data_IF_170210021412
#
_entry.id   IF_170210021412
#
_cell.length_a   1.000
_cell.length_b   1.000
_cell.length_c   1.000
_cell.angle_alpha   90.00
_cell.angle_beta   90.00
_cell.angle_gamma   90.00
#
_symmetry.space_group_name_H-M   'P 1'
#
loop_
_entity.id
_entity.type
_entity.pdbx_description
1 polymer ?
#
# COMPACT_ATOMS: atom_id res chain seq x y z
N UNK A 1 -21.14 16.86 12.17
CA UNK A 1 -19.93 16.78 12.74
C UNK A 1 -18.76 16.81 12.02
N UNK A 2 -17.53 17.46 12.64
CA UNK A 2 -16.53 17.47 12.29
C UNK A 2 -16.34 15.95 11.55
N UNK A 3 -15.35 16.31 10.58
CA UNK A 3 -14.67 15.10 9.94
C UNK A 3 -13.76 14.60 10.95
N UNK A 4 -14.31 13.60 11.73
CA UNK A 4 -13.46 12.46 12.19
C UNK A 4 -12.14 11.49 11.65
N UNK A 5 -11.25 12.15 12.31
CA UNK A 5 -10.03 11.33 12.14
C UNK A 5 -10.35 9.88 11.59
N UNK A 6 -9.51 9.19 10.94
CA UNK A 6 -9.45 7.71 10.60
C UNK A 6 -9.20 6.95 12.07
N UNK A 7 -8.19 7.53 12.96
CA UNK A 7 -8.24 6.92 14.60
C UNK A 7 -9.47 7.05 15.14
N UNK A 8 -10.20 8.08 14.99
CA UNK A 8 -11.63 8.47 15.72
C UNK A 8 -12.19 7.40 15.27
N UNK A 9 -12.56 7.37 13.80
CA UNK A 9 -13.63 6.46 13.58
C UNK A 9 -13.36 4.73 13.77
N UNK A 10 -11.69 4.49 13.43
CA UNK A 10 -11.65 3.22 14.02
C UNK A 10 -12.18 2.84 15.83
N UNK A 11 -11.97 3.87 16.44
CA UNK A 11 -12.54 3.85 18.11
C UNK A 11 -13.96 3.74 17.88
N UNK A 12 -14.44 4.55 16.96
CA UNK A 12 -16.05 4.66 17.27
C UNK A 12 -16.79 3.47 16.66
N UNK A 13 -15.92 2.19 15.81
CA UNK A 13 -16.88 1.14 15.00
C UNK A 13 -16.51 0.16 16.30
N UNK A 14 -17.83 -0.11 16.80
CA UNK A 14 -18.18 -1.58 17.27
C UNK A 14 -17.78 -2.76 16.62
N UNK A 15 -18.05 -4.07 17.62
CA UNK A 15 -18.20 -5.61 16.73
C UNK A 15 -18.70 -5.40 15.52
N UNK A 16 -20.52 -5.32 15.67
CA UNK A 16 -21.30 -4.90 14.45
C UNK A 16 -21.36 -4.39 13.69
N UNK A 17 -20.86 -3.12 13.72
CA UNK A 17 -20.46 -2.53 12.68
C UNK A 17 -18.94 -2.87 12.11
N UNK A 18 -18.15 -3.38 12.66
CA UNK A 18 -16.83 -4.25 11.92
C UNK A 18 -17.47 -5.37 11.00
N UNK A 19 -18.61 -6.56 11.55
CA UNK A 19 -18.68 -7.13 10.80
C UNK A 19 -19.93 -6.93 9.47
N UNK A 20 -20.43 -5.62 9.50
CA UNK A 20 -21.20 -4.97 8.50
C UNK A 20 -19.63 -5.08 6.80
N UNK A 21 -18.83 -4.18 7.49
CA UNK A 21 -17.75 -3.69 6.58
C UNK A 21 -17.39 -4.91 6.23
N UNK A 22 -16.76 -5.59 6.88
CA UNK A 22 -16.02 -6.62 6.81
C UNK A 22 -17.15 -7.61 5.54
N UNK A 23 -18.18 -8.48 6.15
CA UNK A 23 -18.98 -9.04 4.48
C UNK A 23 -18.93 -8.04 3.44
N UNK A 24 -19.23 -6.73 3.44
CA UNK A 24 -19.11 -6.14 2.34
C UNK A 24 -17.82 -6.14 1.38
N UNK A 25 -16.59 -6.11 1.81
CA UNK A 25 -15.09 -6.38 1.82
C UNK A 25 -15.26 -7.91 1.03
N UNK A 26 -15.96 -8.94 1.82
CA UNK A 26 -16.00 -10.21 1.19
C UNK A 26 -17.03 -10.44 0.02
N UNK A 27 -17.97 -9.63 -0.05
CA UNK A 27 -18.82 -9.55 -1.13
C UNK A 27 -18.41 -8.04 -2.42
N UNK A 28 -17.13 -7.65 -2.36
CA UNK A 28 -16.53 -6.54 -3.35
C UNK A 28 -16.60 -7.19 -5.27
N UNK A 29 -16.58 -8.23 -5.14
CA UNK A 29 -16.21 -8.53 -6.90
C UNK A 29 -18.34 -8.97 -7.19
N UNK A 30 -18.78 -9.14 -6.12
CA UNK A 30 -20.29 -9.97 -6.57
C UNK A 30 -21.30 -8.53 -6.69
N UNK A 31 -20.52 -7.39 -6.15
CA UNK A 31 -21.53 -6.77 -6.32
C UNK A 31 -20.93 -5.16 -6.07
N UNK A 32 -21.01 -4.09 -6.51
CA UNK A 32 -20.92 -3.06 -6.43
C UNK A 32 -21.48 -2.18 -5.31
N UNK A 33 -22.93 -2.37 -5.38
CA UNK A 33 -23.53 -2.04 -4.14
C UNK A 33 -24.44 -3.21 -3.52
N UNK A 34 -23.99 -3.79 -2.58
CA UNK A 34 -24.34 -5.24 -1.99
C UNK A 34 -25.86 -4.87 -1.51
N UNK A 35 -27.57 -4.88 -1.99
CA UNK A 35 -28.20 -4.99 -1.09
C UNK A 35 -28.76 -5.13 0.63
N UNK A 36 -29.05 -4.17 0.91
CA UNK A 36 -29.69 -5.05 2.35
C UNK A 36 -30.44 -5.93 2.98
N UNK A 37 -30.64 -6.60 2.15
CA UNK A 37 -31.25 -8.18 2.34
C UNK A 37 -30.43 -9.40 1.92
N UNK A 38 -29.12 -8.59 1.07
CA UNK A 38 -27.90 -9.66 1.29
C UNK A 38 -27.02 -9.39 2.40
N UNK A 39 -26.80 -8.12 3.09
CA UNK A 39 -26.47 -7.82 4.27
C UNK A 39 -26.76 -8.42 5.54
N UNK A 40 -28.19 -8.36 5.74
CA UNK A 40 -29.02 -8.66 6.41
C UNK A 40 -29.14 -10.51 6.95
N UNK A 41 -28.92 -11.03 5.92
CA UNK A 41 -29.03 -12.54 5.67
C UNK A 41 -27.93 -13.02 5.60
N UNK A 42 -26.61 -12.99 5.33
CA UNK A 42 -25.26 -12.93 5.32
C UNK A 42 -24.90 -12.96 6.92
N UNK A 43 -25.36 -11.69 7.73
CA UNK A 43 -24.98 -11.53 8.92
C UNK A 43 -25.87 -11.87 10.34
N UNK A 44 -27.14 -12.34 10.02
CA UNK A 44 -27.85 -13.47 10.31
C UNK A 44 -28.38 -11.93 11.10
N UNK A 45 -28.35 -10.28 11.28
CA UNK A 45 -28.87 -9.30 11.81
C UNK A 45 -30.54 -9.48 12.03
N UNK A 46 -31.35 -8.81 13.17
CA UNK A 46 -32.67 -8.13 12.90
C UNK A 46 -32.60 -6.88 12.22
N UNK A 47 -33.87 -6.39 11.38
CA UNK A 47 -34.15 -5.23 10.34
C UNK A 47 -33.36 -4.23 11.63
N UNK A 48 -33.45 -3.74 12.84
CA UNK A 48 -33.36 -3.01 13.77
C UNK A 48 -31.63 -2.43 13.92
N UNK A 49 -31.27 -4.03 14.33
CA UNK A 49 -29.55 -4.26 14.74
C UNK A 49 -29.04 -3.36 12.95
N UNK A 50 -29.25 -4.20 11.78
CA UNK A 50 -28.93 -3.18 10.75
C UNK A 50 -28.47 -2.14 10.38
N UNK A 51 -30.01 -1.59 10.46
CA UNK A 51 -30.37 -0.20 10.41
C UNK A 51 -29.47 0.61 11.41
N UNK A 52 -29.44 0.28 12.47
CA UNK A 52 -28.76 1.05 13.88
C UNK A 52 -26.86 1.34 12.91
N UNK A 53 -26.31 0.04 12.96
CA UNK A 53 -25.36 -0.09 12.31
C UNK A 53 -25.09 1.08 10.81
N UNK A 54 -25.94 0.42 10.11
CA UNK A 54 -25.68 1.01 8.46
C UNK A 54 -25.92 2.70 8.71
N UNK A 55 -26.83 3.24 9.73
CA UNK A 55 -26.82 4.62 9.68
C UNK A 55 -25.80 5.12 10.57
N UNK A 56 -24.99 4.32 11.27
CA UNK A 56 -23.70 4.74 11.95
C UNK A 56 -22.52 4.73 11.18
N UNK A 57 -22.14 4.27 10.47
CA UNK A 57 -21.37 3.60 9.08
C UNK A 57 -21.54 4.78 8.13
N UNK A 58 -22.79 4.97 7.76
CA UNK A 58 -23.21 6.54 6.58
C UNK A 58 -22.14 7.65 7.56
N UNK A 59 -23.21 8.06 8.92
CA UNK A 59 -22.69 9.02 9.56
C UNK A 59 -20.60 9.17 9.37
N UNK A 60 -20.09 8.16 9.61
CA UNK A 60 -18.82 8.03 9.82
C UNK A 60 -18.55 8.40 8.40
N UNK A 61 -19.21 7.80 7.30
CA UNK A 61 -18.51 8.21 6.14
C UNK A 61 -17.36 6.88 5.39
N UNK A 62 -17.79 5.89 6.24
CA UNK A 62 -17.22 4.14 5.90
C UNK A 62 -18.17 3.75 4.70
N UNK A 63 -19.28 3.70 4.32
CA UNK A 63 -20.08 3.50 3.63
C UNK A 63 -20.83 4.70 2.72
N UNK A 64 -21.43 3.95 1.23
CA UNK A 64 -22.15 4.95 1.26
C UNK A 64 -23.44 4.04 0.57
N UNK A 65 -24.89 4.96 0.27
CA UNK A 65 -25.81 4.05 0.18
C UNK A 65 -26.87 4.42 -1.40
N UNK A 66 -27.37 3.76 -2.04
CA UNK A 66 -27.70 3.69 -2.80
C UNK A 66 -29.08 3.03 -3.55
N UNK A 67 -30.54 4.13 -3.66
CA UNK A 67 -31.52 2.94 -3.98
C UNK A 67 -31.81 2.24 -5.60
N UNK A 68 -31.21 0.38 -5.33
CA UNK A 68 -31.17 0.42 -6.80
C UNK A 68 -32.57 -0.83 -6.80
N UNK A 69 -33.31 -0.74 -7.87
CA UNK A 69 -34.07 -1.72 -7.75
C UNK A 69 -35.39 -1.71 -7.05
N UNK A 70 -35.38 -0.36 -6.31
CA UNK A 70 -36.35 -0.30 -5.30
C UNK A 70 -36.09 -0.42 -3.60
N UNK A 71 -34.86 -1.29 -3.39
CA UNK A 71 -34.13 -1.39 -2.41
C UNK A 71 -33.03 -0.87 -2.39
N UNK A 72 -32.44 -0.40 -1.09
CA UNK A 72 -31.31 0.32 -0.04
C UNK A 72 -30.19 -0.73 -0.79
N UNK A 73 -29.47 -0.09 -1.13
CA UNK A 73 -27.57 -0.65 -1.29
C UNK A 73 -26.86 -0.21 -0.87
N UNK A 74 -25.49 -0.89 -0.49
CA UNK A 74 -24.93 -0.17 0.21
C UNK A 74 -23.08 -0.58 -0.38
N UNK A 75 -22.09 0.75 -0.07
CA UNK A 75 -21.11 -0.14 -1.12
C UNK A 75 -19.90 0.47 -0.01
N UNK A 76 -18.32 0.02 -0.07
CA UNK A 76 -17.94 0.65 0.74
C UNK A 76 -17.40 1.81 0.81
N UNK A 77 -16.43 2.56 1.30
CA UNK A 77 -15.26 3.83 1.00
C UNK A 77 -14.41 3.06 1.35
N UNK A 78 -12.84 3.84 1.02
CA UNK A 78 -11.50 3.57 1.25
C UNK A 78 -11.68 3.75 2.88
N UNK A 79 -12.11 4.93 3.22
CA UNK A 79 -12.19 5.22 5.07
C UNK A 79 -12.47 3.50 5.78
N UNK A 80 -13.58 2.92 5.19
CA UNK A 80 -14.47 1.57 5.27
C UNK A 80 -13.39 0.49 5.65
N UNK A 81 -12.60 0.54 4.62
CA UNK A 81 -11.58 -0.43 4.46
C UNK A 81 -10.28 -0.29 5.45
N UNK A 82 -10.08 1.17 5.45
CA UNK A 82 -8.86 1.86 6.53
C UNK A 82 -9.32 1.14 7.64
N UNK A 83 -10.14 0.91 8.46
CA UNK A 83 -10.63 0.99 9.14
C UNK A 83 -10.83 -0.58 9.95
N UNK A 84 -11.42 -1.18 9.07
CA UNK A 84 -10.81 -2.83 8.74
C UNK A 84 -9.59 -3.42 8.82
N UNK A 85 -9.11 -2.64 8.04
CA UNK A 85 -7.69 -2.72 7.87
C UNK A 85 -6.84 -2.49 9.04
N UNK A 86 -7.24 -1.52 9.56
CA UNK A 86 -6.56 -0.78 11.05
C UNK A 86 -6.92 -1.49 12.16
N UNK A 87 -8.08 -2.01 12.67
CA UNK A 87 -8.48 -3.11 13.29
C UNK A 87 -7.78 -4.38 13.34
N UNK A 88 -7.71 -5.05 12.02
CA UNK A 88 -7.05 -6.10 11.80
C UNK A 88 -5.87 -5.91 12.60
N UNK A 89 -4.97 -5.25 12.11
CA UNK A 89 -3.77 -5.14 12.45
C UNK A 89 -3.22 -4.69 14.10
N UNK A 90 -4.56 -3.84 14.68
CA UNK A 90 -4.43 -4.10 16.32
C UNK A 90 -4.91 -5.58 16.87
N UNK A 91 -5.68 -6.37 16.27
CA UNK A 91 -5.68 -7.57 16.80
C UNK A 91 -4.77 -8.64 16.44
N UNK A 92 -3.45 -8.21 15.44
CA UNK A 92 -2.74 -8.91 15.33
C UNK A 92 -1.36 -8.83 15.84
N UNK A 93 -1.54 -8.09 16.95
CA UNK A 93 -0.49 -6.69 17.75
C UNK A 93 0.39 -6.12 16.83
N UNK A 94 0.18 -5.43 15.82
CA UNK A 94 0.85 -4.89 14.88
C UNK A 94 0.88 -3.63 15.28
N UNK A 95 -0.30 -2.79 15.13
CA UNK A 95 -0.55 -1.68 15.60
C UNK A 95 -1.28 -1.20 16.75
N UNK A 96 -0.90 -0.78 17.72
CA UNK A 96 -1.42 -0.13 18.93
C UNK A 96 -2.31 1.11 18.56
N UNK A 97 -1.79 2.09 17.96
CA UNK A 97 -2.66 3.36 17.62
C UNK A 97 -2.08 3.61 16.40
N UNK A 98 -2.54 4.91 15.44
CA UNK A 98 -2.64 5.39 14.47
C UNK A 98 -2.18 7.01 14.71
N UNK A 99 -1.14 8.00 14.24
CA UNK A 99 -1.22 9.21 14.81
C UNK A 99 -1.41 9.79 13.54
N UNK A 100 -0.80 11.21 12.99
CA UNK A 100 -0.79 12.44 12.29
C UNK A 100 -0.47 11.44 10.40
N UNK A 101 -0.94 12.22 9.18
CA UNK A 101 -0.76 11.62 8.04
C UNK A 101 0.82 12.20 7.79
N UNK A 102 1.32 11.57 7.48
CA UNK A 102 2.66 11.66 7.12
C UNK A 102 3.26 11.87 5.47
N UNK A 103 2.11 11.05 4.83
CA UNK A 103 2.42 11.39 3.31
C UNK A 103 0.99 10.74 2.16
N UNK A 104 0.24 11.77 1.25
CA UNK A 104 -1.11 11.29 0.75
C UNK A 104 -0.62 11.81 -0.78
N UNK A 105 -0.75 10.12 -1.15
CA UNK A 105 -0.72 10.62 -2.91
C UNK A 105 -2.07 10.12 -3.16
N UNK A 106 -2.19 10.09 -5.04
CA UNK A 106 -3.11 9.82 -5.69
C UNK A 106 -3.84 8.19 -5.05
N UNK A 107 -2.76 7.36 -4.70
CA UNK A 107 -3.21 6.08 -4.90
C UNK A 107 -2.63 5.28 -3.33
N UNK A 108 -1.98 5.84 -2.64
CA UNK A 108 -2.37 5.51 -0.96
C UNK A 108 -1.93 7.00 0.00
N UNK A 109 -2.71 6.39 1.13
CA UNK A 109 -1.69 7.61 2.42
C UNK A 109 -1.22 6.84 3.33
N UNK A 110 -0.23 7.67 4.06
CA UNK A 110 0.77 6.79 5.30
C UNK A 110 0.52 7.87 6.45
N UNK A 111 0.26 6.82 7.36
CA UNK A 111 -0.05 7.60 8.58
C UNK A 111 1.40 7.17 9.51
N UNK A 112 2.28 8.13 10.32
CA UNK A 112 2.34 7.86 11.71
C UNK A 112 1.71 6.22 12.41
N UNK A 113 2.21 5.53 12.90
CA UNK A 113 1.37 4.55 13.76
C UNK A 113 2.46 4.26 15.12
N UNK A 114 1.69 3.59 15.86
CA UNK A 114 2.71 2.90 17.11
C UNK A 114 2.94 1.62 17.29
N UNK A 115 3.53 0.85 17.30
CA UNK A 115 3.49 -0.40 17.69
C UNK A 115 3.28 -0.43 18.90
N UNK A 116 2.97 -1.97 19.99
CA UNK A 116 2.69 -2.00 21.23
C UNK A 116 3.48 -1.95 22.35
N UNK A 117 4.95 -1.53 21.69
CA UNK A 117 5.78 -1.22 22.79
C UNK A 117 6.34 0.59 22.38
N UNK A 118 5.16 1.38 21.80
CA UNK A 118 5.17 2.62 21.54
C UNK A 118 6.37 3.17 20.98
N UNK A 119 6.62 2.03 19.79
CA UNK A 119 7.98 2.49 18.76
C UNK A 119 7.03 3.30 17.67
N UNK A 120 7.59 4.16 17.08
CA UNK A 120 7.00 4.73 15.74
C UNK A 120 7.50 3.60 14.26
N UNK A 121 6.49 3.19 13.76
CA UNK A 121 5.69 2.78 12.39
C UNK A 121 5.33 3.91 11.62
N UNK A 122 4.89 3.34 10.56
CA UNK A 122 4.81 3.74 9.39
C UNK A 122 3.22 2.57 8.95
N UNK A 123 2.07 3.02 8.38
CA UNK A 123 0.86 2.90 8.02
C UNK A 123 0.85 3.28 7.03
N UNK A 124 0.66 2.06 5.69
CA UNK A 124 0.54 2.60 4.52
C UNK A 124 -0.78 2.41 4.09
N UNK A 125 -1.98 2.71 3.96
CA UNK A 125 -3.03 2.46 3.69
C UNK A 125 -3.10 2.29 1.89
N UNK A 126 -3.14 1.29 0.69
CA UNK A 126 -3.55 1.52 -0.53
C UNK A 126 -4.85 2.09 -0.77
N UNK A 127 -4.96 3.08 -1.94
CA UNK A 127 -6.16 3.46 -2.24
C UNK A 127 -6.36 3.76 -3.88
N UNK A 128 -6.02 2.77 -4.41
CA UNK A 128 -5.80 2.36 -5.85
C UNK A 128 -6.76 1.88 -6.71
N UNK A 129 -8.12 2.99 -6.58
CA UNK A 129 -9.47 2.77 -7.56
C UNK A 129 -10.25 3.24 -7.08
N UNK A 130 -10.80 4.59 -7.65
CA UNK A 130 -11.71 4.93 -8.49
C UNK A 130 -11.67 5.34 -10.25
N UNK A 131 -10.85 6.10 -10.43
CA UNK A 131 -10.12 6.21 -11.74
C UNK A 131 -9.36 5.55 -12.83
N UNK A 132 -8.31 5.12 -11.87
CA UNK A 132 -7.29 4.05 -12.56
C UNK A 132 -7.76 3.10 -13.09
N UNK A 133 -9.22 2.71 -12.56
CA UNK A 133 -9.63 1.33 -12.60
C UNK A 133 -10.41 1.48 -14.19
N UNK A 134 -10.79 2.72 -14.60
CA UNK A 134 -11.92 2.70 -15.83
C UNK A 134 -10.72 2.47 -17.18
N UNK A 135 -9.40 3.31 -16.75
CA UNK A 135 -8.26 2.95 -17.25
C UNK A 135 -6.98 2.10 -17.74
N UNK A 136 -7.65 1.45 -16.46
CA UNK A 136 -6.33 -0.04 -16.18
C UNK A 136 -7.53 -1.35 -16.85
N UNK A 137 -8.88 -1.15 -16.78
CA UNK A 137 -9.42 -2.14 -17.68
C UNK A 137 -9.38 -2.11 -19.41
N UNK A 138 -8.70 -1.08 -19.98
CA UNK A 138 -8.75 -1.24 -21.23
C UNK A 138 -6.94 -1.32 -21.53
N UNK A 139 -6.15 -1.39 -20.58
CA UNK A 139 -4.94 -1.86 -21.22
C UNK A 139 -4.26 -3.35 -20.58
N UNK A 140 -5.20 -3.45 -19.32
CA UNK A 140 -4.13 -4.84 -18.83
C UNK A 140 -5.30 -6.24 -19.18
N UNK A 141 -6.50 -6.16 -20.02
CA UNK A 141 -6.79 -7.06 -20.41
C UNK A 141 -7.14 -8.23 -19.48
N UNK A 142 -7.94 -7.77 -18.22
CA UNK A 142 -7.89 -8.64 -17.09
C UNK A 142 -9.54 -9.17 -17.72
N UNK A 143 -9.56 -10.53 -18.02
CA UNK A 143 -10.35 -11.58 -18.06
C UNK A 143 -11.70 -11.83 -16.76
N UNK A 144 -10.67 -11.02 -15.79
CA UNK A 144 -11.75 -11.25 -14.18
C UNK A 144 -12.46 -9.57 -14.27
N UNK A 145 -13.49 -9.82 -13.32
CA UNK A 145 -14.04 -8.81 -12.94
C UNK A 145 -13.75 -8.43 -11.50
N UNK A 146 -12.79 -8.20 -11.75
CA UNK A 146 -11.87 -7.70 -10.10
C UNK A 146 -12.66 -6.27 -9.90
N UNK A 147 -13.33 -6.07 -8.51
CA UNK A 147 -14.03 -4.75 -7.73
C UNK A 147 -12.23 -3.82 -7.92
N UNK A 148 -12.22 -2.69 -7.95
CA UNK A 148 -11.28 -1.73 -7.30
C UNK A 148 -11.16 -2.21 -5.99
N UNK A 149 -12.06 -2.41 -5.03
CA UNK A 149 -11.90 -3.08 -3.46
C UNK A 149 -10.72 -4.21 -3.54
N UNK A 150 -10.83 -4.89 -4.82
CA UNK A 150 -10.47 -5.84 -5.08
C UNK A 150 -8.35 -5.99 -5.45
N UNK A 151 -8.19 -5.10 -6.67
CA UNK A 151 -7.57 -4.48 -6.92
C UNK A 151 -6.59 -3.46 -5.78
N UNK A 152 -7.09 -2.46 -4.96
CA UNK A 152 -6.72 -2.39 -3.86
C UNK A 152 -6.32 -3.14 -2.91
N UNK A 153 -6.75 -4.21 -2.33
CA UNK A 153 -6.06 -4.99 -1.33
C UNK A 153 -4.67 -5.98 -2.04
N UNK A 154 -5.24 -6.23 -3.40
CA UNK A 154 -3.95 -6.98 -4.32
C UNK A 154 -2.66 -6.16 -4.29
N UNK A 155 -2.82 -4.77 -4.76
CA UNK A 155 -1.75 -3.91 -3.95
C UNK A 155 -1.20 -3.73 -2.53
N UNK A 156 -1.67 -4.04 -1.94
CA UNK A 156 -1.40 -4.18 -0.70
C UNK A 156 -0.30 -5.59 -0.01
N UNK A 157 -1.11 -6.36 -0.98
CA UNK A 157 -0.88 -7.59 -0.74
C UNK A 157 0.88 -7.48 -1.43
N UNK A 158 1.06 -7.34 -2.63
CA UNK A 158 2.20 -7.24 -3.70
C UNK A 158 3.21 -6.46 -2.95
N UNK A 159 3.05 -5.55 -2.38
CA UNK A 159 3.78 -4.15 -1.51
C UNK A 159 4.44 -5.21 -0.53
N UNK A 160 3.79 -5.75 0.76
CA UNK A 160 4.20 -6.41 1.18
C UNK A 160 4.82 -7.76 0.70
N UNK A 161 4.52 -8.35 0.13
CA UNK A 161 5.34 -9.49 -0.38
C UNK A 161 7.12 -9.07 -1.19
N UNK A 162 7.01 -8.21 -1.56
CA UNK A 162 8.29 -7.69 -1.68
C UNK A 162 9.19 -7.12 -0.88
N UNK A 163 8.03 -6.13 0.17
CA UNK A 163 9.01 -5.76 1.29
C UNK A 163 9.52 -6.51 2.24
N UNK A 164 8.63 -7.81 2.32
CA UNK A 164 9.67 -9.03 3.15
C UNK A 164 10.53 -10.16 2.62
N UNK A 165 10.52 -10.13 1.11
CA UNK A 165 11.45 -10.99 0.56
C UNK A 165 12.37 -10.17 0.39
N UNK A 166 12.62 -9.06 0.18
CA UNK A 166 13.52 -7.97 0.22
C UNK A 166 14.14 -7.85 1.50
N UNK A 167 13.48 -7.50 2.44
CA UNK A 167 14.16 -7.30 3.97
C UNK A 167 14.55 -8.63 4.31
N UNK A 168 14.19 -9.86 3.82
CA UNK A 168 14.71 -11.25 4.20
C UNK A 168 15.90 -11.25 4.11
N UNK A 169 15.90 -11.07 2.90
CA UNK A 169 17.40 -11.26 2.06
C UNK A 169 18.13 -10.00 1.88
N UNK A 170 18.12 -9.32 3.27
CA UNK A 170 18.80 -7.85 3.91
C UNK A 170 19.46 -7.07 2.80
N UNK A 171 18.16 -6.78 1.65
CA UNK A 171 18.36 -5.58 0.96
C UNK A 171 17.30 -4.49 1.89
N UNK A 172 18.09 -3.05 1.50
CA UNK A 172 17.62 -2.28 2.02
C UNK A 172 16.12 -1.25 2.00
N UNK A 173 14.86 -1.96 2.12
CA UNK A 173 13.74 -1.82 2.52
C UNK A 173 13.69 -1.94 3.91
N UNK A 174 12.13 -0.76 4.32
CA UNK A 174 11.62 -0.80 5.66
C UNK A 174 11.05 -2.12 5.59
N UNK A 175 11.46 -2.57 6.87
CA UNK A 175 10.99 -4.06 7.40
C UNK A 175 9.52 -3.76 7.65
N UNK A 176 9.25 -4.66 6.74
CA UNK A 176 7.46 -5.28 7.16
C UNK A 176 6.95 -5.88 8.43
N UNK A 177 6.32 -5.28 9.03
CA UNK A 177 5.76 -5.55 10.30
C UNK A 177 4.04 -6.22 9.98
N UNK A 178 3.22 -5.74 9.45
CA UNK A 178 2.02 -6.94 9.00
C UNK A 178 1.19 -6.19 8.46
N UNK A 179 0.42 -6.81 7.44
CA UNK A 179 -0.09 -7.10 6.34
C UNK A 179 -1.77 -6.98 6.66
N UNK A 180 -3.17 -5.97 6.29
CA UNK A 180 -4.39 -6.65 6.59
C UNK A 180 -4.85 -5.57 5.69
N UNK A 181 -5.62 -6.13 4.76
CA UNK A 181 -6.92 -5.88 3.72
C UNK A 181 -5.79 -4.67 2.88
N UNK A 182 -5.94 -3.13 2.77
CA UNK A 182 -5.25 -2.48 2.06
C UNK A 182 -4.45 -1.56 3.28
N UNK A 183 -3.82 -2.32 4.70
CA UNK A 183 -2.73 -1.80 4.84
C UNK A 183 -1.79 -2.50 4.91
N UNK A 184 -0.81 -1.67 5.13
CA UNK A 184 0.95 -2.63 5.23
C UNK A 184 1.46 -1.31 6.01
N UNK A 185 1.79 -1.82 7.57
CA UNK A 185 2.76 -1.67 8.26
C UNK A 185 3.97 -2.09 8.22
N UNK A 186 5.01 -0.95 8.03
CA UNK A 186 6.31 -1.60 8.40
C UNK A 186 6.98 -0.48 9.59
N UNK A 187 8.27 -0.83 9.43
CA UNK A 187 9.08 0.43 10.08
C UNK A 187 9.32 1.99 9.39
N UNK A 188 9.54 2.83 10.59
CA UNK A 188 9.43 3.99 9.78
C UNK A 188 10.73 4.06 9.62
N UNK A 189 11.18 4.85 8.12
CA UNK A 189 12.27 5.24 8.10
C UNK A 189 12.36 6.73 8.25
N UNK A 190 12.97 7.41 8.92
CA UNK A 190 13.63 9.00 9.22
C UNK A 190 14.55 9.07 8.04
N UNK A 191 14.08 10.28 7.15
CA UNK A 191 15.02 10.65 5.82
C UNK A 191 14.31 11.22 5.15
N UNK A 192 14.73 11.76 4.04
CA UNK A 192 13.94 12.21 3.52
C UNK A 192 14.21 11.69 2.16
N UNK A 193 13.00 11.67 0.80
CA UNK A 193 13.69 11.38 -0.47
C UNK A 193 14.23 11.27 -0.92
N UNK A 194 15.21 10.49 -1.98
CA UNK A 194 16.59 10.90 -2.36
C UNK A 194 16.39 12.12 -3.53
N UNK A 195 15.17 12.25 -4.20
CA UNK A 195 14.69 13.18 -5.10
C UNK A 195 15.79 14.89 -4.16
N UNK A 196 15.12 15.18 -3.10
CA UNK A 196 15.60 15.87 -2.23
C UNK A 196 16.71 15.99 -1.38
N UNK A 197 17.37 14.48 -1.34
CA UNK A 197 18.27 14.66 -0.35
C UNK A 197 19.84 15.56 -1.22
N UNK A 198 20.49 15.70 0.09
CA UNK A 198 21.65 16.65 -0.92
C UNK A 198 23.23 15.40 -0.08
N UNK A 199 23.72 14.44 -0.61
CA UNK A 199 24.47 13.42 -0.21
C UNK A 199 26.32 14.04 -0.41
N UNK A 200 26.47 13.58 0.49
CA UNK A 200 27.98 13.33 0.95
C UNK A 200 28.97 12.71 0.41
N UNK A 201 28.25 11.09 0.54
CA UNK A 201 28.86 9.94 -0.26
C UNK A 201 27.86 9.57 -1.44
N UNK A 202 27.22 10.43 -2.61
CA UNK A 202 26.49 9.69 -3.81
C UNK A 202 27.11 8.35 -4.28
N UNK A 203 28.19 8.68 -4.71
CA UNK A 203 28.64 6.75 -4.72
C UNK A 203 28.33 5.81 -4.45
N UNK A 204 28.29 5.58 -2.86
CA UNK A 204 28.00 4.78 -1.84
C UNK A 204 26.64 4.81 -1.39
N UNK A 205 25.85 5.34 -1.99
CA UNK A 205 24.11 5.53 -1.89
C UNK A 205 23.90 4.57 -3.07
N UNK A 206 24.08 5.43 -4.05
CA UNK A 206 24.30 4.91 -5.69
C UNK A 206 24.11 3.05 -5.69
N UNK A 207 25.69 2.27 -4.51
CA UNK A 207 25.74 1.03 -4.79
C UNK A 207 25.26 0.31 -4.05
N UNK A 208 24.75 1.10 -2.84
CA UNK A 208 23.59 0.48 -2.20
C UNK A 208 22.17 0.41 -2.38
N UNK A 209 21.39 0.81 -3.22
CA UNK A 209 20.59 1.03 -4.36
C UNK A 209 20.45 0.04 -4.87
N UNK A 210 21.72 0.26 -6.19
CA UNK A 210 22.05 -1.01 -6.87
C UNK A 210 22.22 -2.14 -5.98
N UNK A 211 22.53 -2.92 -5.24
CA UNK A 211 22.98 -3.73 -3.87
C UNK A 211 21.62 -4.29 -3.52
N UNK A 212 20.44 -3.38 -3.45
CA UNK A 212 19.16 -3.54 -3.20
C UNK A 212 18.47 -4.18 -4.31
N UNK A 213 18.50 -3.59 -5.68
CA UNK A 213 18.07 -4.30 -6.69
C UNK A 213 18.77 -5.05 -7.21
N UNK A 214 19.91 -5.41 -6.75
CA UNK A 214 20.48 -6.67 -7.11
C UNK A 214 19.65 -7.94 -6.06
N UNK A 215 20.10 -7.79 -4.80
CA UNK A 215 19.10 -8.44 -3.87
C UNK A 215 17.50 -8.73 -4.48
N UNK A 216 16.47 -8.05 -4.74
CA UNK A 216 15.03 -8.45 -5.15
C UNK A 216 15.66 -9.01 -6.95
N UNK A 217 16.28 -9.01 -7.51
CA UNK A 217 16.59 -9.33 -8.65
C UNK A 217 16.81 -10.93 -8.46
N UNK A 218 17.65 -11.05 -7.50
CA UNK A 218 18.80 -12.54 -7.74
C UNK A 218 17.83 -13.75 -6.81
N UNK A 219 17.55 -12.89 -5.24
CA UNK A 219 17.36 -13.30 -4.10
C UNK A 219 15.36 -13.51 -4.15
N UNK A 220 14.94 -12.73 -4.89
CA UNK A 220 13.42 -12.99 -4.88
C UNK A 220 12.35 -13.23 -6.27
N UNK A 221 13.44 -14.10 -6.90
CA UNK A 221 12.89 -14.61 -7.92
C UNK A 221 12.03 -13.91 -8.96
N UNK A 222 13.51 -12.80 -9.28
CA UNK A 222 13.48 -12.07 -10.74
C UNK A 222 12.94 -10.79 -10.56
N UNK A 223 12.67 -10.50 -8.91
CA UNK A 223 11.64 -9.13 -8.71
C UNK A 223 12.45 -8.18 -9.11
N UNK A 224 11.59 -7.08 -10.03
CA UNK A 224 11.93 -5.92 -10.53
C UNK A 224 10.90 -4.64 -10.07
N UNK A 225 11.63 -3.72 -9.81
CA UNK A 225 10.54 -2.69 -9.06
C UNK A 225 9.31 -2.16 -9.68
N UNK A 226 9.79 -2.11 -10.85
CA UNK A 226 8.74 -1.50 -11.83
C UNK A 226 8.03 -0.31 -11.75
N UNK A 227 8.81 0.62 -11.21
CA UNK A 227 8.56 2.19 -11.20
C UNK A 227 9.96 2.79 -10.07
N UNK A 228 11.00 2.04 -10.64
CA UNK A 228 11.90 3.13 -9.44
C UNK A 228 12.06 4.05 -9.97
N UNK A 229 12.37 5.02 -9.19
CA UNK A 229 12.69 6.54 -9.14
C UNK A 229 13.07 7.06 -7.91
N UNK A 230 14.19 8.29 -7.82
CA UNK A 230 14.36 8.94 -6.64
C UNK A 230 13.19 9.46 -6.07
N UNK A 231 11.89 9.44 -6.12
CA UNK A 231 11.58 9.61 -5.20
C UNK A 231 10.79 8.41 -4.63
N UNK A 232 10.97 7.76 -5.04
CA UNK A 232 11.05 6.38 -4.78
C UNK A 232 11.81 5.30 -3.69
N UNK A 233 12.67 6.50 -3.07
CA UNK A 233 14.04 6.08 -2.23
C UNK A 233 13.86 7.48 -1.10
N UNK A 234 14.08 6.40 0.30
CA UNK A 234 14.19 7.28 1.23
C UNK A 234 15.84 6.91 1.64
N UNK A 235 16.41 8.12 2.11
CA UNK A 235 17.67 8.47 2.25
C UNK A 235 17.86 9.37 4.00
N UNK A 236 18.31 8.07 5.16
CA UNK A 236 18.39 8.71 6.17
C UNK A 236 19.49 9.41 6.65
N UNK A 237 19.71 9.97 7.68
CA UNK A 237 20.40 10.79 8.11
C UNK A 237 22.29 10.29 8.40
N UNK A 238 22.18 9.00 8.07
CA UNK A 238 23.36 8.15 8.14
C UNK A 238 23.47 8.05 6.27
N UNK A 239 22.97 8.49 5.69
CA UNK A 239 22.76 8.14 4.10
C UNK A 239 22.72 7.04 3.78
N UNK A 240 22.08 6.14 4.25
CA UNK A 240 21.68 4.57 3.88
C UNK A 240 20.51 4.83 3.31
N UNK A 241 20.73 4.61 2.28
CA UNK A 241 19.03 4.03 1.22
C UNK A 241 18.25 3.30 1.69
N UNK A 242 16.70 3.42 1.44
CA UNK A 242 15.77 2.48 1.72
C UNK A 242 14.97 2.52 0.17
N UNK A 243 14.62 1.27 -0.36
CA UNK A 243 13.68 1.39 -1.78
C UNK A 243 12.78 1.21 -1.61
N UNK A 244 11.54 1.99 -1.45
CA UNK A 244 9.83 1.93 -1.17
C UNK A 244 9.03 1.73 -2.13
N UNK A 245 8.03 1.63 -1.74
CA UNK A 245 6.60 1.42 -2.61
C UNK A 245 6.88 0.37 -3.95
N UNK A 246 6.95 -0.52 -3.49
CA UNK A 246 6.68 -1.97 -4.71
C UNK A 246 5.67 -2.33 -5.21
N UNK A 247 4.39 -1.33 -5.14
CA UNK A 247 3.01 -2.44 -5.53
C UNK A 247 2.98 -2.94 -7.11
N UNK A 248 3.61 -1.97 -8.07
CA UNK A 248 4.27 -2.42 -9.38
C UNK A 248 4.90 -3.55 -9.58
N UNK A 249 5.77 -3.79 -8.56
CA UNK A 249 6.47 -4.80 -9.08
C UNK A 249 6.44 -6.01 -10.61
N UNK A 250 7.22 -6.24 -11.20
CA UNK A 250 6.85 -7.99 -12.18
C UNK A 250 8.18 -8.68 -12.18
N UNK A 251 7.84 -9.80 -12.18
CA UNK A 251 9.15 -10.74 -12.28
C UNK A 251 9.64 -10.72 -13.81
N UNK A 252 11.20 -11.05 -13.55
CA UNK A 252 11.74 -11.64 -15.01
C UNK A 252 11.51 -10.18 -16.07
N UNK A 253 11.38 -9.01 -15.76
CA UNK A 253 10.82 -7.57 -17.15
C UNK A 253 11.95 -7.18 -17.01
N UNK A 254 13.26 -7.75 -18.08
CA UNK A 254 14.20 -6.89 -18.77
C UNK A 254 14.13 -5.49 -18.90
N UNK A 255 13.31 -5.26 -19.60
CA UNK A 255 12.66 -4.01 -20.08
C UNK A 255 12.71 -2.69 -18.78
N UNK A 256 11.79 -2.90 -17.75
CA UNK A 256 11.25 -2.60 -16.51
C UNK A 256 12.35 -2.57 -15.86
N UNK A 257 13.67 -3.10 -15.52
CA UNK A 257 14.45 -3.15 -14.95
C UNK A 257 15.79 -1.80 -15.61
N UNK A 258 16.01 -1.87 -17.00
CA UNK A 258 16.39 -0.85 -17.31
C UNK A 258 16.23 0.35 -17.67
N UNK A 259 15.12 0.36 -17.27
CA UNK A 259 14.57 1.62 -17.44
C UNK A 259 14.42 2.17 -15.69
N UNK A 260 14.29 1.12 -14.86
CA UNK A 260 14.46 1.63 -13.26
C UNK A 260 15.53 1.73 -13.16
N UNK A 261 16.12 0.98 -13.36
CA UNK A 261 18.17 1.62 -13.58
C UNK A 261 18.40 2.67 -14.40
N UNK A 262 18.12 3.06 -15.83
CA UNK A 262 18.56 4.32 -16.37
C UNK A 262 17.62 5.57 -15.16
N UNK A 263 16.21 5.68 -14.99
CA UNK A 263 15.91 6.61 -14.03
C UNK A 263 17.03 6.44 -12.69
N UNK A 264 17.30 5.95 -11.95
CA UNK A 264 18.57 6.54 -10.86
C UNK A 264 19.38 6.41 -11.24
N UNK A 265 20.30 5.99 -12.42
CA UNK A 265 21.58 6.48 -12.88
C UNK A 265 21.55 7.60 -14.11
N UNK A 266 20.61 7.84 -14.41
CA UNK A 266 20.46 9.64 -14.82
C UNK A 266 20.08 10.74 -13.75
N UNK A 267 19.69 10.33 -12.19
CA UNK A 267 19.41 11.15 -11.14
C UNK A 267 20.51 11.38 -10.98
N UNK A 268 21.31 10.65 -10.72
CA UNK A 268 22.99 10.40 -10.17
C UNK A 268 23.61 11.48 -11.01
N UNK A 269 23.85 10.99 -12.41
CA UNK A 269 24.51 11.62 -13.54
C UNK A 269 24.44 13.10 -13.61
N UNK A 270 22.94 13.79 -13.62
CA UNK A 270 22.41 15.09 -13.66
C UNK A 270 23.00 15.72 -12.33
N UNK A 271 23.05 14.88 -11.29
CA UNK A 271 22.35 16.20 -9.93
C UNK A 271 24.37 15.59 -9.03
N UNK A 272 25.05 14.80 -9.36
CA UNK A 272 26.59 14.78 -8.68
C UNK A 272 27.40 14.54 -9.50
N UNK A 273 26.96 14.77 -11.08
CA UNK A 273 28.01 14.29 -11.83
C UNK A 273 29.18 12.60 -11.69
N UNK A 274 27.63 11.69 -11.24
CA UNK A 274 28.85 10.50 -11.37
C UNK A 274 28.20 9.65 -12.66
N UNK A 275 29.17 8.69 -13.35
CA UNK A 275 28.81 8.49 -15.18
C UNK A 275 28.95 6.97 -14.53
N UNK A 276 27.82 6.28 -14.54
CA UNK A 276 27.80 5.04 -14.46
C UNK A 276 27.21 4.36 -15.80
N UNK A 277 27.87 3.12 -16.37
CA UNK A 277 27.11 2.51 -17.89
C UNK A 277 26.10 1.79 -17.50
N UNK A 278 25.19 1.96 -18.24
CA UNK A 278 23.88 0.81 -17.84
C UNK A 278 24.04 -0.11 -18.09
N UNK A 279 24.65 -0.89 -18.80
CA UNK A 279 25.03 -2.89 -19.63
C UNK A 279 25.72 -2.77 -18.21
N UNK A 280 26.70 -2.04 -17.79
CA UNK A 280 27.49 -2.65 -16.32
C UNK A 280 26.61 -2.71 -15.07
N UNK A 281 25.81 -1.83 -14.90
CA UNK A 281 24.65 -1.85 -14.07
C UNK A 281 23.49 -2.56 -14.59
N UNK A 282 23.30 -3.27 -15.61
CA UNK A 282 21.77 -4.27 -15.44
C UNK A 282 23.04 -5.92 -15.49
N UNK A 283 24.56 -5.94 -15.78
CA UNK A 283 25.56 -7.04 -15.37
C UNK A 283 25.51 -7.19 -13.53
N UNK A 284 25.51 -6.29 -12.89
CA UNK A 284 26.03 -6.08 -11.25
C UNK A 284 24.43 -6.84 -10.63
N UNK A 285 23.45 -6.73 -11.42
CA UNK A 285 22.01 -6.58 -10.80
C UNK A 285 21.64 -8.18 -11.30
N UNK A 286 21.73 -8.29 -12.28
CA UNK A 286 21.15 -9.50 -13.11
C UNK A 286 22.21 -10.40 -12.77
N UNK A 287 23.42 -10.56 -12.19
CA UNK A 287 24.53 -10.98 -11.82
C UNK A 287 25.09 -11.97 -13.19
N UNK A 288 26.57 -11.34 -13.53
CA UNK A 288 27.22 -11.69 -14.31
C UNK A 288 27.41 -12.95 -14.03
N UNK A 289 27.28 -13.77 -15.17
CA UNK A 289 27.85 -15.38 -15.42
C UNK A 289 29.10 -15.49 -14.74
#
# INVERSE_FOLDING_TARGET
>A
MPLASLAEKTSLVSSSDYAVLKTLIELRDLYEYVPKSVLKDRLGFTNKELDVALVKLEGLRLISRERIKGEMSYRLSFSGIDVVATKSLYAKGVVKSLGDVIGEGKESIVYYGYDFNDNVIAVKFHRVGRTSYRNARKLRGYTERKSWVSVTLDNAKREYEALECVSKNMGSVPRPLGLAYNGVASEFVEGNKLMYANLSSPKEVLDAILGTIRIAFNYCEGLVHGDLSPYNVIVDDSEKPYVIDWPQWQRHNNELLRRDLLNILDFFRRKYGIEYDLDQAIEYVSGGS
#
